data_IF_848953012991
#
_entry.id   IF_848953012991
#
_cell.length_a   1.000
_cell.length_b   1.000
_cell.length_c   1.000
_cell.angle_alpha   90.00
_cell.angle_beta   90.00
_cell.angle_gamma   90.00
#
_symmetry.space_group_name_H-M   'P 1'
#
loop_
_entity.id
_entity.type
_entity.pdbx_description
1 polymer ?
#
# COMPACT_ATOMS: atom_id res chain seq x y z
N UNK A 1 13.01 11.98 -1.63
CA UNK A 1 11.64 10.62 -1.02
C UNK A 1 12.30 9.53 -1.73
N UNK A 2 11.89 8.25 -0.73
CA UNK A 2 11.75 7.18 -1.08
C UNK A 2 10.28 6.41 -1.40
N UNK A 3 10.33 5.76 -2.58
CA UNK A 3 8.59 5.30 -2.25
C UNK A 3 8.87 4.08 -1.96
N UNK A 4 7.59 3.20 -1.06
CA UNK A 4 7.77 1.89 -0.53
C UNK A 4 6.28 1.71 -0.92
N UNK A 5 6.71 0.36 -1.14
CA UNK A 5 5.09 -0.61 -1.51
C UNK A 5 4.98 -2.05 -0.97
N UNK A 6 4.09 -2.46 -0.14
CA UNK A 6 3.54 -3.53 0.45
C UNK A 6 3.72 -4.91 -0.95
N UNK A 7 4.68 -5.80 -0.53
CA UNK A 7 4.64 -7.13 -1.33
C UNK A 7 3.35 -7.54 -2.30
N UNK A 8 1.69 -7.25 -1.32
CA UNK A 8 0.47 -7.63 -1.87
C UNK A 8 0.27 -6.82 -2.99
N UNK A 9 0.60 -5.39 -3.07
CA UNK A 9 0.25 -4.56 -3.78
C UNK A 9 0.98 -4.90 -5.29
N UNK A 10 2.02 -5.98 -5.10
CA UNK A 10 2.11 -6.37 -6.53
C UNK A 10 1.24 -7.50 -7.02
N UNK A 11 1.02 -8.07 -6.33
CA UNK A 11 -0.34 -9.69 -6.24
C UNK A 11 -1.34 -8.94 -6.94
N UNK A 12 -1.39 -7.51 -6.27
CA UNK A 12 -3.40 -6.95 -6.80
C UNK A 12 -3.18 -6.78 -8.09
N UNK A 13 -1.78 -6.00 -8.42
CA UNK A 13 -1.82 -5.02 -10.06
C UNK A 13 -1.82 -6.17 -10.62
N UNK A 14 -1.09 -7.60 -10.05
CA UNK A 14 -1.17 -8.09 -11.61
C UNK A 14 -2.51 -8.91 -11.87
N UNK A 15 -3.14 -9.42 -10.50
CA UNK A 15 -4.98 -9.94 -10.63
C UNK A 15 -5.59 -9.18 -11.25
N UNK A 16 -5.77 -7.44 -10.51
CA UNK A 16 -6.61 -7.04 -11.32
C UNK A 16 -6.30 -7.08 -13.00
N UNK A 17 -5.04 -6.75 -13.65
CA UNK A 17 -4.64 -6.71 -14.73
C UNK A 17 -4.94 -7.77 -15.53
N UNK A 18 -4.90 -9.09 -15.16
CA UNK A 18 -5.08 -10.76 -15.49
C UNK A 18 -6.73 -10.32 -15.62
N UNK A 19 -7.97 -9.65 -15.30
CA UNK A 19 -8.59 -9.97 -15.75
C UNK A 19 -9.20 -9.22 -16.69
N UNK A 20 -8.15 -8.30 -17.37
CA UNK A 20 -8.38 -8.00 -18.97
C UNK A 20 -7.60 -8.11 -19.84
N UNK A 21 -6.09 -8.66 -19.44
CA UNK A 21 -4.99 -8.44 -20.10
C UNK A 21 -4.70 -9.75 -20.44
N UNK A 22 -3.58 -10.33 -21.10
CA UNK A 22 -3.10 -11.65 -21.42
C UNK A 22 -1.91 -11.48 -20.09
N UNK A 23 -1.63 -12.76 -19.86
CA UNK A 23 -0.54 -12.96 -19.13
C UNK A 23 0.44 -12.00 -19.37
N UNK A 24 1.19 -12.15 -19.89
CA UNK A 24 2.48 -11.19 -20.84
C UNK A 24 2.10 -9.97 -20.76
N UNK A 25 1.09 -9.27 -20.91
CA UNK A 25 1.01 -8.08 -20.73
C UNK A 25 0.72 -7.45 -19.06
N UNK A 26 0.04 -8.50 -18.73
CA UNK A 26 -0.25 -8.23 -16.65
C UNK A 26 1.31 -8.50 -16.15
N UNK A 27 1.71 -9.16 -16.73
CA UNK A 27 3.20 -9.38 -15.53
C UNK A 27 3.93 -7.63 -15.93
N UNK A 28 4.23 -7.51 -17.47
CA UNK A 28 4.31 -5.90 -17.81
C UNK A 28 4.05 -5.11 -17.41
N UNK A 29 3.18 -4.69 -17.14
CA UNK A 29 2.17 -3.84 -16.37
C UNK A 29 2.28 -4.05 -14.94
N UNK A 30 2.43 -4.70 -14.49
CA UNK A 30 3.02 -5.34 -12.90
C UNK A 30 4.36 -4.35 -12.62
N UNK A 31 5.46 -4.64 -13.54
CA UNK A 31 6.64 -4.72 -13.49
C UNK A 31 6.95 -3.10 -13.89
N UNK A 32 6.44 -2.38 -14.35
CA UNK A 32 6.00 -1.22 -14.88
C UNK A 32 5.16 -0.13 -13.77
N UNK A 33 4.39 -0.40 -13.06
CA UNK A 33 3.56 0.14 -12.20
C UNK A 33 4.67 0.25 -10.48
N UNK A 34 5.55 -0.89 -10.68
CA UNK A 34 6.64 -1.07 -9.05
C UNK A 34 7.91 -0.32 -9.92
N UNK A 35 8.10 -0.37 -10.59
CA UNK A 35 9.18 0.36 -10.65
C UNK A 35 9.27 2.21 -10.14
N UNK A 36 10.66 1.64 -9.16
CA UNK A 36 11.47 2.67 -8.24
C UNK A 36 10.69 2.78 -7.13
N UNK A 37 9.70 1.67 -6.58
CA UNK A 37 9.75 1.52 -5.45
C UNK A 37 10.35 0.29 -4.97
N UNK A 38 10.82 0.75 -3.24
CA UNK A 38 11.47 -0.34 -2.70
C UNK A 38 10.17 -1.41 -2.28
N UNK A 39 10.19 -2.39 -2.05
CA UNK A 39 9.04 -3.70 -1.74
C UNK A 39 8.61 -3.79 -0.40
N UNK A 40 8.30 -3.42 0.35
CA UNK A 40 8.06 -3.94 1.68
C UNK A 40 7.60 -5.66 1.97
N UNK A 41 8.37 -6.25 2.56
CA UNK A 41 8.11 -7.72 2.32
C UNK A 41 6.72 -7.91 3.67
N UNK A 42 6.37 -8.83 3.16
CA UNK A 42 5.00 -9.31 3.66
C UNK A 42 5.22 -10.32 4.77
N UNK A 43 5.58 -9.86 5.86
CA UNK A 43 6.37 -10.58 7.24
C UNK A 43 5.33 -11.48 8.41
N UNK A 44 6.11 -12.82 8.74
CA UNK A 44 4.57 -12.96 10.00
C UNK A 44 4.38 -12.05 10.73
N UNK A 45 5.23 -11.04 11.08
CA UNK A 45 4.48 -10.15 12.16
C UNK A 45 3.41 -9.02 11.47
N UNK A 46 3.45 -8.90 10.21
CA UNK A 46 2.69 -7.74 9.07
C UNK A 46 1.10 -8.42 9.82
N UNK A 47 1.47 -9.82 8.74
CA UNK A 47 0.43 -10.95 8.72
C UNK A 47 -0.35 -10.48 9.78
N UNK A 48 0.37 -11.19 11.28
CA UNK A 48 -0.52 -11.12 12.66
C UNK A 48 -1.18 -9.70 12.92
N UNK A 49 -0.08 -9.03 13.14
CA UNK A 49 -0.63 -7.39 13.20
C UNK A 49 -1.80 -7.41 12.05
N UNK A 50 -2.05 -7.56 10.98
CA UNK A 50 -3.06 -7.17 10.26
C UNK A 50 -4.35 -8.21 10.32
N UNK A 51 -4.23 -9.28 10.88
CA UNK A 51 -5.37 -10.18 11.62
C UNK A 51 -5.78 -9.55 12.50
N UNK A 52 -5.11 -9.29 13.64
CA UNK A 52 -5.90 -8.47 15.00
C UNK A 52 -6.16 -7.00 14.93
N UNK A 53 -6.14 -6.40 13.67
CA UNK A 53 -6.25 -4.94 13.19
C UNK A 53 -8.10 -5.25 13.25
N UNK A 54 -8.77 -4.82 14.21
CA UNK A 54 -10.35 -4.73 13.86
C UNK A 54 -11.08 -3.77 13.54
N UNK A 55 -9.78 -2.57 13.35
CA UNK A 55 -10.01 -0.99 12.75
C UNK A 55 -10.23 -1.37 11.59
N UNK A 56 -9.52 -1.71 10.63
CA UNK A 56 -9.67 -1.82 8.97
C UNK A 56 -10.15 -2.82 8.69
N UNK A 57 -11.20 -2.76 7.92
CA UNK A 57 -12.22 -3.58 7.47
C UNK A 57 -11.53 -4.58 6.11
N UNK A 58 -10.66 -3.93 5.50
CA UNK A 58 -10.30 -4.70 4.46
C UNK A 58 -9.35 -5.43 4.96
N UNK A 59 -9.00 -6.66 5.11
CA UNK A 59 -7.46 -7.22 5.16
C UNK A 59 -6.09 -6.83 4.43
N UNK A 60 -6.56 -6.23 2.76
CA UNK A 60 -5.64 -6.21 2.16
C UNK A 60 -4.97 -4.40 2.20
N UNK A 61 -6.01 -4.09 2.83
CA UNK A 61 -5.69 -2.75 3.40
C UNK A 61 -4.80 -2.30 5.07
N UNK A 62 -4.94 -3.56 5.74
CA UNK A 62 -4.63 -3.70 7.27
C UNK A 62 -3.07 -4.04 6.69
N UNK A 63 -3.03 -5.65 5.79
CA UNK A 63 -1.77 -5.62 5.42
C UNK A 63 -0.69 -4.30 4.68
N UNK A 64 -1.27 -4.13 4.20
CA UNK A 64 -0.89 -2.77 3.51
C UNK A 64 -0.45 -1.73 4.61
N UNK A 65 -1.31 -1.39 5.57
CA UNK A 65 -1.12 -0.17 6.65
C UNK A 65 0.02 -0.61 7.57
N UNK A 66 0.08 -1.91 8.28
CA UNK A 66 1.00 -2.53 8.52
C UNK A 66 2.55 -2.71 8.31
N UNK A 67 2.53 -3.22 6.71
CA UNK A 67 3.81 -2.85 5.48
C UNK A 67 4.02 -1.27 5.88
N UNK A 68 3.33 -0.25 5.71
CA UNK A 68 3.81 1.00 5.59
C UNK A 68 4.26 1.41 7.35
N UNK A 69 3.27 1.17 7.82
CA UNK A 69 4.20 1.64 9.35
C UNK A 69 5.52 0.84 9.83
N UNK A 70 6.26 -0.26 9.12
CA UNK A 70 7.10 -0.58 9.51
C UNK A 70 9.31 0.11 8.68
N UNK A 71 8.30 1.16 7.81
CA UNK A 71 9.26 1.57 6.67
C UNK A 71 9.09 2.91 6.53
N UNK A 72 7.72 3.37 6.81
CA UNK A 72 7.15 5.06 6.17
C UNK A 72 6.68 5.77 7.10
N UNK A 73 6.93 7.56 7.06
CA UNK A 73 6.33 8.09 7.93
C UNK A 73 4.68 8.29 7.27
N UNK A 74 4.24 8.23 6.01
CA UNK A 74 3.27 8.32 5.50
C UNK A 74 2.88 7.01 4.56
N UNK A 75 1.62 7.17 4.59
CA UNK A 75 0.36 6.31 3.64
C UNK A 75 0.04 7.06 3.08
N UNK A 76 0.27 6.69 1.53
CA UNK A 76 -0.72 7.22 0.51
C UNK A 76 -1.78 6.65 0.28
N UNK A 77 -3.04 6.76 0.42
CA UNK A 77 -4.25 6.42 -0.26
C UNK A 77 -5.63 7.64 -0.84
N UNK A 78 -5.98 6.97 -1.75
CA UNK A 78 -7.18 7.28 -2.07
C UNK A 78 -8.36 7.07 -1.59
N UNK A 79 -8.54 6.43 -0.53
CA UNK A 79 -9.49 5.94 0.44
C UNK A 79 -9.09 5.99 1.98
N UNK A 80 -8.86 7.44 2.24
CA UNK A 80 -8.13 7.69 3.66
C UNK A 80 -9.09 7.34 4.61
N UNK A 81 -10.93 7.43 4.41
CA UNK A 81 -11.18 7.35 5.61
C UNK A 81 -11.56 6.06 5.91
N UNK A 82 -11.09 4.53 5.49
CA UNK A 82 -10.73 3.59 5.59
C UNK A 82 -10.12 3.34 6.90
N UNK A 83 -9.14 4.63 6.68
CA UNK A 83 -7.45 4.28 7.86
C UNK A 83 -7.78 5.43 9.26
N UNK A 84 -9.48 6.23 8.87
CA UNK A 84 -9.47 7.29 10.05
C UNK A 84 -9.39 6.56 11.63
N UNK A 85 -9.18 5.31 11.78
CA UNK A 85 -9.79 4.63 13.19
C UNK A 85 -8.26 4.04 13.62
N UNK A 86 -7.10 3.81 12.84
CA UNK A 86 -5.62 4.05 13.21
C UNK A 86 -4.80 4.83 12.99
N UNK A 87 -4.90 5.75 12.07
CA UNK A 87 -4.03 6.67 11.60
C UNK A 87 -3.46 7.56 13.12
N UNK A 88 -2.84 7.51 13.59
CA UNK A 88 -2.26 7.69 15.14
C UNK A 88 -0.55 8.58 14.29
N UNK A 89 0.44 9.05 15.62
CA UNK A 89 1.23 10.09 15.52
C UNK A 89 2.30 9.20 14.84
N UNK A 90 2.36 7.54 14.74
CA UNK A 90 3.60 6.90 13.93
C UNK A 90 3.24 7.20 12.28
N UNK A 91 2.49 6.95 12.13
CA UNK A 91 2.25 6.81 10.51
C UNK A 91 1.02 8.28 10.34
N UNK A 92 1.20 8.83 9.27
CA UNK A 92 0.64 10.03 8.38
C UNK A 92 -0.55 9.34 7.41
N UNK A 93 -1.63 9.63 7.34
CA UNK A 93 -2.29 9.08 6.00
C UNK A 93 -2.70 10.23 5.01
N UNK A 94 -2.38 9.86 4.04
CA UNK A 94 -2.72 11.18 3.32
C UNK A 94 -3.08 10.98 1.35
N UNK A 95 -4.29 11.90 1.37
CA UNK A 95 -4.55 11.30 0.04
C UNK A 95 -3.16 11.75 -1.20
N UNK A 96 -3.10 11.31 -2.18
CA UNK A 96 -2.51 12.27 -3.49
C UNK A 96 -2.08 13.52 -3.66
N UNK A 97 -3.13 13.97 -3.33
CA UNK A 97 -3.65 15.59 -3.67
C UNK A 97 -2.82 16.21 -2.57
N UNK A 98 -3.14 15.80 -1.09
CA UNK A 98 -2.87 15.97 0.00
C UNK A 98 -1.02 16.16 0.31
N UNK A 99 -0.80 14.76 -0.23
CA UNK A 99 0.72 14.99 -0.20
C UNK A 99 1.40 15.70 -1.36
N UNK A 100 1.00 16.09 -2.34
CA UNK A 100 1.80 16.54 -3.32
C UNK A 100 1.63 18.23 -2.96
N UNK A 101 0.58 18.65 -2.36
CA UNK A 101 0.33 19.81 -1.92
C UNK A 101 1.26 20.02 -0.82
N UNK A 102 1.05 19.42 0.04
CA UNK A 102 2.23 19.57 1.64
C UNK A 102 4.11 19.07 1.10
N UNK A 103 4.28 18.22 0.26
CA UNK A 103 5.46 18.45 0.08
C UNK A 103 6.41 18.94 -1.49
N UNK A 104 4.92 20.14 -2.01
CA UNK A 104 5.58 20.33 -3.06
C UNK A 104 6.10 19.27 -3.97
N UNK A 105 5.75 18.55 -4.16
CA UNK A 105 6.20 17.06 -5.20
C UNK A 105 5.74 17.22 -6.57
#
# INVERSE_FOLDING_TARGET
>A
MEGYISALTVVIIYFLGARTLSEAESREVTKRAIRGFNIVSMSEDVIKKALGENRIKDLEDAIQFHSAKEVADVLITRNKRDFRAVEDEEIEVLTPEEFLEKYKA
#
